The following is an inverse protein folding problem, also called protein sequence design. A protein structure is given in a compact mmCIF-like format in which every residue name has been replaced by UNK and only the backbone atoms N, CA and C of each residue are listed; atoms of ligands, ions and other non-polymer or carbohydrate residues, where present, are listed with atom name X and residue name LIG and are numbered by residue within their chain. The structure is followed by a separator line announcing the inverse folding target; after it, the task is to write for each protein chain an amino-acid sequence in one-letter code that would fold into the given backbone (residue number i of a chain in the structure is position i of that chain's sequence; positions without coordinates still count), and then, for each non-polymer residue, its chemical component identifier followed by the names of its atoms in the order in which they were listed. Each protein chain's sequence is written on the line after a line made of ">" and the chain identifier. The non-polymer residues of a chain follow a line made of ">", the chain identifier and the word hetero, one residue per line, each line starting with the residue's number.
data_IF_199865338387
#
_entry.id   IF_199865338387
#
_cell.length_a   1.000
_cell.length_b   1.000
_cell.length_c   1.000
_cell.angle_alpha   90.00
_cell.angle_beta   90.00
_cell.angle_gamma   90.00
#
_symmetry.space_group_name_H-M   'P 1'
#
loop_
_entity.id
_entity.type
_entity.pdbx_description
1 polymer ?
#
# COMPACT_ATOMS: atom_id res chain seq x y z
N UNK A 1 5.93 -54.08 51.89
CA UNK A 1 5.59 -52.49 51.71
C UNK A 1 5.70 -51.64 50.47
N UNK A 2 5.09 -51.95 49.41
CA UNK A 2 5.45 -51.41 48.69
C UNK A 2 4.58 -50.30 47.88
N UNK A 3 5.07 -48.47 48.03
CA UNK A 3 4.37 -47.63 47.71
C UNK A 3 4.49 -47.32 46.37
N UNK A 4 2.94 -47.74 45.46
CA UNK A 4 3.03 -47.19 44.37
C UNK A 4 2.98 -45.60 44.39
N UNK A 5 3.52 -44.99 43.79
CA UNK A 5 3.44 -43.48 43.10
C UNK A 5 3.12 -43.00 41.97
N UNK A 6 1.99 -42.77 42.31
CA UNK A 6 0.70 -42.12 40.89
C UNK A 6 1.58 -40.79 40.31
N UNK A 7 1.80 -41.00 39.06
CA UNK A 7 2.25 -39.94 38.41
C UNK A 7 0.73 -39.20 37.56
N UNK A 8 0.16 -37.95 37.94
CA UNK A 8 -0.42 -37.21 37.53
C UNK A 8 0.15 -36.55 36.61
N UNK A 9 -0.46 -36.72 35.23
CA UNK A 9 0.02 -36.12 33.97
C UNK A 9 -0.60 -35.26 33.87
N UNK A 10 -0.50 -34.01 33.67
CA UNK A 10 -1.14 -32.54 33.96
C UNK A 10 -1.07 -31.99 32.71
N UNK A 11 -1.99 -32.41 31.85
CA UNK A 11 -2.41 -31.92 30.37
C UNK A 11 -2.91 -30.73 30.18
N UNK A 12 -1.35 -29.80 29.99
CA UNK A 12 -2.31 -28.54 29.99
C UNK A 12 -2.71 -28.43 28.48
N UNK A 13 -3.54 -27.69 28.55
CA UNK A 13 -4.29 -27.38 26.83
C UNK A 13 -3.50 -26.40 26.66
N UNK A 14 -3.32 -26.91 24.94
CA UNK A 14 -2.20 -25.96 24.31
C UNK A 14 -3.71 -24.90 24.17
N UNK A 15 -3.30 -23.54 24.50
CA UNK A 15 -3.78 -22.32 23.90
C UNK A 15 -3.80 -22.06 22.47
N UNK A 16 -4.21 -22.49 21.53
CA UNK A 16 -4.21 -22.43 20.21
C UNK A 16 -4.52 -20.72 20.18
N UNK A 17 -3.42 -19.83 19.60
CA UNK A 17 -2.85 -18.43 19.90
C UNK A 17 -4.22 -18.34 19.18
N UNK A 18 -4.81 -17.00 19.92
CA UNK A 18 -5.27 -16.26 19.93
C UNK A 18 -4.81 -15.13 18.26
N UNK A 19 -5.05 -15.29 17.09
CA UNK A 19 -4.69 -14.37 16.30
C UNK A 19 -4.56 -12.89 16.22
N UNK A 20 -2.73 -12.63 16.40
CA UNK A 20 -2.40 -11.44 16.70
C UNK A 20 -3.60 -10.77 15.72
N UNK A 21 -4.21 -10.09 16.59
CA UNK A 21 -4.84 -8.96 16.02
C UNK A 21 -3.67 -7.47 15.36
N UNK A 22 -3.33 -7.56 14.10
CA UNK A 22 -2.77 -6.52 13.38
C UNK A 22 -3.62 -5.26 13.65
N UNK A 23 -2.62 -4.42 14.68
CA UNK A 23 -3.14 -3.39 15.05
C UNK A 23 -2.51 -2.38 13.47
N UNK A 24 -3.73 -2.65 12.28
CA UNK A 24 -3.59 -2.00 11.40
C UNK A 24 -3.65 -0.54 11.46
N UNK A 25 -2.43 0.40 11.45
CA UNK A 25 -2.24 1.56 11.30
C UNK A 25 -4.08 2.56 10.81
N UNK A 26 -4.14 2.83 11.20
CA UNK A 26 -5.75 3.89 10.26
C UNK A 26 -5.11 4.12 8.68
N UNK A 27 -6.33 3.71 8.27
CA UNK A 27 -6.34 4.61 7.23
C UNK A 27 -6.61 5.50 7.33
N UNK A 28 -6.21 6.27 5.96
CA UNK A 28 -6.93 7.88 5.63
C UNK A 28 -8.16 7.88 5.17
N UNK A 29 -8.39 9.06 5.55
CA UNK A 29 -9.89 9.13 5.10
C UNK A 29 -10.34 9.62 4.18
N UNK A 30 -9.34 10.19 3.39
CA UNK A 30 -9.49 11.12 2.27
C UNK A 30 -8.29 10.97 0.94
N UNK A 31 -8.70 10.22 -0.19
CA UNK A 31 -7.48 10.15 -1.66
C UNK A 31 -6.85 10.94 -1.46
N UNK A 32 -6.69 12.29 -0.73
CA UNK A 32 -5.66 13.38 -1.00
C UNK A 32 -4.48 13.29 0.05
N UNK A 33 -4.79 12.69 0.82
CA UNK A 33 -4.45 12.30 2.02
C UNK A 33 -3.74 10.92 2.01
N UNK A 34 -4.41 10.29 1.27
CA UNK A 34 -3.39 8.69 0.88
C UNK A 34 -2.91 9.00 0.09
N UNK A 35 -2.81 9.90 -0.71
CA UNK A 35 -1.57 10.22 -2.18
C UNK A 35 -0.34 10.68 -1.49
N UNK A 36 -0.64 11.97 -0.53
CA UNK A 36 0.53 12.11 -0.13
C UNK A 36 1.46 11.32 0.70
N UNK A 37 0.52 10.61 1.77
CA UNK A 37 0.82 9.55 2.96
C UNK A 37 2.02 8.58 2.06
N UNK A 38 1.62 7.59 0.26
CA UNK A 38 2.08 6.92 0.36
C UNK A 38 3.68 7.88 -0.24
N UNK A 39 3.47 9.13 -0.99
CA UNK A 39 4.79 9.16 -1.56
C UNK A 39 5.36 9.29 -0.32
N UNK A 40 5.67 10.59 0.47
CA UNK A 40 6.01 9.93 1.92
C UNK A 40 7.06 9.11 2.76
N UNK A 41 6.13 7.57 2.22
CA UNK A 41 6.53 6.65 2.35
C UNK A 41 7.78 5.67 1.37
N UNK A 42 7.41 6.06 0.47
CA UNK A 42 8.00 5.59 -0.57
C UNK A 42 9.24 6.01 -0.85
N UNK A 43 9.32 7.49 -0.53
CA UNK A 43 10.47 8.45 -0.38
C UNK A 43 11.48 7.96 0.75
N UNK A 44 10.85 7.73 2.21
CA UNK A 44 11.33 7.10 2.84
C UNK A 44 11.89 6.01 3.66
N UNK A 45 11.21 5.17 2.19
CA UNK A 45 11.21 3.43 2.16
C UNK A 45 10.65 2.57 3.60
N UNK A 46 9.53 3.39 4.02
CA UNK A 46 8.80 2.64 5.35
C UNK A 46 8.11 2.07 4.56
N UNK A 47 8.72 0.68 4.78
CA UNK A 47 7.69 -0.68 4.24
C UNK A 47 6.35 -0.85 5.03
N UNK A 48 6.24 -0.68 6.39
CA UNK A 48 5.35 -0.82 7.10
C UNK A 48 4.01 0.22 6.63
N UNK A 49 4.69 1.26 6.27
CA UNK A 49 3.69 2.79 5.87
C UNK A 49 3.05 2.06 4.60
N UNK A 50 3.69 1.78 3.92
CA UNK A 50 3.33 1.38 2.59
C UNK A 50 2.69 0.23 2.28
N UNK A 51 3.09 -0.84 3.21
CA UNK A 51 1.53 -1.83 3.76
C UNK A 51 0.74 -1.32 4.09
N UNK A 52 0.36 -0.61 4.90
CA UNK A 52 -0.67 -0.13 5.84
C UNK A 52 -1.81 0.61 5.10
N UNK A 53 -1.11 1.35 3.92
CA UNK A 53 -2.09 2.26 3.18
C UNK A 53 -1.74 1.44 1.52
N UNK A 54 -1.51 -0.10 1.67
CA UNK A 54 -2.04 -0.78 0.30
C UNK A 54 -3.15 -1.95 0.80
N UNK A 55 -4.24 -2.21 0.02
CA UNK A 55 -5.03 -2.81 0.20
C UNK A 55 -4.88 -4.54 0.47
N UNK A 56 -5.27 -5.02 0.97
CA UNK A 56 -5.22 -6.27 1.71
C UNK A 56 -5.76 -7.18 0.80
N UNK A 57 -4.78 -8.34 0.65
CA UNK A 57 -5.53 -9.33 -0.73
C UNK A 57 -6.70 -9.84 0.27
N UNK A 58 -7.70 -9.52 1.36
CA UNK A 58 -9.00 -10.02 0.98
C UNK A 58 -10.03 -9.06 0.63
N UNK A 59 -9.38 -7.73 1.18
CA UNK A 59 -10.13 -6.19 0.10
C UNK A 59 -10.64 -6.77 -1.55
N UNK A 60 -8.75 -6.81 -1.97
CA UNK A 60 -9.38 -6.84 -3.39
C UNK A 60 -9.94 -8.57 -4.29
N UNK A 61 -9.56 -9.53 -2.87
CA UNK A 61 -10.49 -10.31 -3.77
C UNK A 61 -11.81 -10.18 -3.53
N UNK A 62 -12.63 -9.21 -2.00
CA UNK A 62 -13.61 -8.64 -2.13
C UNK A 62 -13.82 -7.78 -3.34
N UNK A 63 -13.76 -7.00 -3.39
CA UNK A 63 -13.57 -6.24 -4.19
C UNK A 63 -13.58 -6.96 -5.81
N UNK A 64 -12.92 -7.85 -6.12
CA UNK A 64 -13.17 -8.01 -7.45
C UNK A 64 -14.42 -9.23 -7.68
N UNK A 65 -15.01 -9.96 -6.72
CA UNK A 65 -15.61 -10.52 -6.89
C UNK A 65 -17.52 -9.87 -6.98
N UNK A 66 -17.12 -8.09 -6.04
CA UNK A 66 -18.22 -7.49 -6.17
C UNK A 66 -18.32 -7.20 -7.66
N UNK A 67 -17.23 -6.69 -8.47
CA UNK A 67 -16.67 -6.19 -9.51
C UNK A 67 -17.64 -7.22 -10.45
N UNK A 68 -16.82 -8.63 -10.42
CA UNK A 68 -17.27 -9.70 -11.00
C UNK A 68 -17.46 -11.31 -10.55
N UNK A 69 -19.17 -11.07 -10.49
CA UNK A 69 -19.45 -11.89 -9.36
C UNK A 69 -19.28 -13.31 -9.78
N UNK A 70 -18.24 -14.46 -9.09
CA UNK A 70 -17.95 -15.43 -8.99
C UNK A 70 -19.04 -16.98 -9.21
N UNK A 71 -19.62 -16.90 -10.46
CA UNK A 71 -20.51 -18.20 -10.76
C UNK A 71 -20.20 -19.54 -10.42
N UNK A 72 -18.78 -19.83 -10.65
CA UNK A 72 -18.51 -21.15 -10.39
C UNK A 72 -17.02 -20.78 -9.10
N UNK A 73 -16.24 -21.95 -8.49
CA UNK A 73 -15.54 -22.27 -8.06
C UNK A 73 -14.19 -21.98 -8.53
N UNK A 74 -14.28 -22.09 -9.95
CA UNK A 74 -13.11 -22.04 -10.90
C UNK A 74 -12.94 -20.19 -11.18
N UNK A 75 -14.09 -19.52 -11.12
CA UNK A 75 -14.15 -18.41 -11.23
C UNK A 75 -13.51 -17.36 -9.78
N UNK A 76 -13.83 -17.87 -8.49
CA UNK A 76 -12.97 -17.96 -7.31
C UNK A 76 -11.59 -18.29 -7.55
N UNK A 77 -11.14 -18.85 -7.65
CA UNK A 77 -9.35 -19.50 -7.86
C UNK A 77 -9.04 -18.42 -9.00
N UNK A 78 -9.56 -17.87 -10.05
CA UNK A 78 -9.08 -16.94 -10.91
C UNK A 78 -8.74 -15.77 -10.23
N UNK A 79 -9.88 -15.38 -9.78
CA UNK A 79 -9.69 -14.36 -8.88
C UNK A 79 -8.85 -14.36 -7.71
N UNK A 80 -8.49 -15.60 -6.79
CA UNK A 80 -7.47 -15.04 -6.13
C UNK A 80 -6.00 -15.58 -6.77
N UNK A 81 -6.32 -15.83 -7.89
CA UNK A 81 -4.70 -16.10 -8.91
C UNK A 81 -4.43 -14.97 -9.10
N UNK A 82 -5.40 -13.90 -9.81
CA UNK A 82 -5.36 -12.08 -9.81
C UNK A 82 -4.58 -11.59 -8.71
N UNK A 83 -5.24 -11.88 -7.77
CA UNK A 83 -4.98 -11.17 -6.68
C UNK A 83 -3.71 -11.37 -5.91
N UNK A 84 -3.22 -12.55 -6.78
CA UNK A 84 -2.18 -12.91 -6.17
C UNK A 84 -0.76 -12.31 -7.09
N UNK A 85 -1.37 -12.19 -8.34
CA UNK A 85 -0.43 -11.61 -9.22
C UNK A 85 -0.14 -10.39 -9.11
N UNK A 86 -1.19 -9.31 -8.67
CA UNK A 86 -1.11 -7.84 -8.22
C UNK A 86 -0.24 -7.63 -7.23
N UNK A 87 -0.19 -8.43 -5.90
CA UNK A 87 0.59 -8.51 -5.16
C UNK A 87 1.84 -8.62 -5.34
N UNK A 88 2.29 -9.61 -6.34
CA UNK A 88 3.45 -9.81 -6.94
C UNK A 88 4.15 -8.46 -7.57
N UNK A 89 3.39 -8.10 -8.34
CA UNK A 89 3.86 -7.21 -9.08
C UNK A 89 4.12 -5.87 -8.16
N UNK A 90 3.08 -5.95 -6.91
CA UNK A 90 3.39 -4.39 -6.13
C UNK A 90 5.34 -4.22 -5.37
N UNK A 91 5.24 -5.84 -5.11
CA UNK A 91 7.08 -5.92 -4.84
C UNK A 91 8.00 -5.26 -5.76
N UNK A 92 7.72 -5.93 -7.22
CA UNK A 92 8.53 -5.49 -8.27
C UNK A 92 8.50 -4.24 -8.63
N UNK A 93 7.52 -3.40 -8.06
CA UNK A 93 7.02 -1.40 -8.36
C UNK A 93 7.75 -0.82 -7.66
N UNK A 94 7.89 -1.49 -6.35
CA UNK A 94 8.65 -0.80 -4.66
C UNK A 94 9.69 -1.34 -5.20
N UNK A 95 10.94 -2.30 -5.87
CA UNK A 95 12.34 -1.91 -6.33
C UNK A 95 12.26 -1.01 -7.14
N UNK A 96 11.60 -1.37 -8.10
CA UNK A 96 11.21 -0.19 -9.22
C UNK A 96 11.86 0.69 -9.11
N UNK A 97 10.36 1.57 -8.16
CA UNK A 97 10.85 2.94 -7.59
C UNK A 97 11.97 3.27 -6.79
N UNK A 98 12.55 2.39 -5.47
CA UNK A 98 13.99 2.63 -5.26
C UNK A 98 15.13 2.85 -6.41
N UNK A 99 14.77 2.04 -7.66
CA UNK A 99 15.83 2.43 -8.48
C UNK A 99 15.09 3.90 -9.46
N UNK A 100 14.05 4.43 -9.50
CA UNK A 100 14.54 5.60 -10.56
C UNK A 100 14.34 6.70 -9.35
N UNK A 101 14.09 6.37 -7.78
CA UNK A 101 14.68 7.52 -6.87
C UNK A 101 16.26 7.98 -6.50
N UNK A 102 16.98 6.69 -6.83
CA UNK A 102 18.51 6.75 -6.64
C UNK A 102 18.79 7.19 -8.03
N UNK A 103 18.33 7.23 -8.92
CA UNK A 103 18.37 7.87 -10.66
C UNK A 103 18.15 9.08 -10.19
N UNK A 104 17.19 9.65 -9.64
CA UNK A 104 16.62 10.63 -10.16
C UNK A 104 17.03 11.79 -9.25
N UNK A 105 18.33 11.35 -8.47
CA UNK A 105 19.18 11.92 -7.67
C UNK A 105 18.55 12.87 -6.29
N UNK A 106 17.30 12.07 -5.66
CA UNK A 106 16.81 12.17 -4.35
C UNK A 106 17.65 11.86 -2.92
N UNK A 107 18.20 12.78 -2.42
CA UNK A 107 19.03 12.27 -1.32
C UNK A 107 18.15 11.82 0.08
N UNK A 108 18.68 11.02 0.49
CA UNK A 108 18.75 10.34 1.89
C UNK A 108 18.57 11.31 2.90
N UNK A 109 17.96 11.98 3.42
CA UNK A 109 17.67 13.06 4.50
C UNK A 109 18.00 14.06 4.46
N UNK A 110 17.49 14.58 3.01
CA UNK A 110 17.42 15.96 2.98
C UNK A 110 15.77 16.25 3.68
N UNK A 111 15.82 17.38 4.24
CA UNK A 111 14.48 18.22 3.97
C UNK A 111 13.52 18.27 3.11
N UNK A 112 12.39 17.44 3.26
CA UNK A 112 11.49 17.10 2.44
C UNK A 112 9.80 18.25 2.05
N UNK A 113 9.03 18.50 1.86
CA UNK A 113 8.05 19.24 1.62
C UNK A 113 7.20 18.24 0.91
N UNK A 114 5.90 17.87 0.73
CA UNK A 114 4.89 17.56 -0.13
C UNK A 114 3.77 18.45 -1.01
N UNK A 115 3.26 18.50 -1.48
CA UNK A 115 2.09 18.95 -1.60
C UNK A 115 1.67 18.29 -3.12
N UNK A 116 -0.19 17.45 -2.98
CA UNK A 116 -0.59 16.92 -4.05
C UNK A 116 -0.60 18.51 -4.86
N UNK A 117 -0.61 17.65 -6.05
CA UNK A 117 -0.77 18.64 -7.38
C UNK A 117 -2.16 18.29 -8.12
N UNK A 118 -2.46 17.21 -8.25
CA UNK A 118 -3.51 16.69 -9.25
C UNK A 118 -3.77 15.50 -8.56
N UNK A 119 -5.44 14.87 -8.66
CA UNK A 119 -6.14 13.90 -8.40
C UNK A 119 -6.92 13.67 -9.35
N UNK A 120 -6.76 12.93 -10.57
CA UNK A 120 -8.08 12.14 -11.48
C UNK A 120 -9.46 12.36 -10.47
N UNK A 121 -10.80 12.64 -11.58
CA UNK A 121 -11.90 12.48 -11.13
C UNK A 121 -12.42 10.96 -10.64
N UNK A 122 -13.02 11.43 -9.13
CA UNK A 122 -13.74 9.90 -8.94
C UNK A 122 -14.10 9.43 -9.70
N UNK A 123 -13.89 8.20 -10.61
CA UNK A 123 -14.45 7.17 -11.46
C UNK A 123 -15.56 6.36 -10.46
N UNK A 124 -16.74 5.96 -10.55
CA UNK A 124 -17.87 5.47 -10.25
C UNK A 124 -18.49 4.49 -10.74
N UNK A 125 -18.26 2.98 -10.74
CA UNK A 125 -18.89 1.92 -11.85
C UNK A 125 -18.82 0.68 -10.41
N UNK A 126 -20.34 0.07 -10.76
CA UNK A 126 -20.52 -1.12 -10.27
C UNK A 126 -20.08 -1.20 -8.75
N UNK A 127 -20.37 -0.11 -7.87
CA UNK A 127 -20.62 0.19 -6.18
C UNK A 127 -19.05 0.51 -6.32
N UNK A 128 -18.14 0.51 -7.11
CA UNK A 128 -16.65 0.65 -6.33
C UNK A 128 -16.36 2.25 -7.00
N UNK A 129 -15.77 3.14 -5.96
CA UNK A 129 -15.02 4.41 -6.18
C UNK A 129 -13.55 4.06 -5.97
N UNK A 130 -12.88 5.00 -7.36
CA UNK A 130 -11.46 4.39 -8.13
C UNK A 130 -11.41 6.12 -8.33
N UNK A 131 -10.08 6.28 -8.24
CA UNK A 131 -9.38 7.37 -8.83
C UNK A 131 -8.18 6.64 -9.26
N UNK A 132 -7.88 7.13 -10.30
CA UNK A 132 -6.59 6.08 -11.77
C UNK A 132 -5.22 6.72 -10.98
N UNK A 133 -5.10 8.24 -10.90
CA UNK A 133 -4.00 8.87 -10.98
C UNK A 133 -3.94 10.01 -9.94
N UNK A 134 -2.61 10.10 -9.13
CA UNK A 134 -2.43 11.14 -8.32
C UNK A 134 -1.17 11.62 -8.60
N UNK A 135 -0.59 13.09 -8.44
CA UNK A 135 0.41 13.81 -8.95
C UNK A 135 0.52 14.26 -7.78
N UNK A 136 2.03 14.09 -7.06
CA UNK A 136 2.33 14.58 -5.67
C UNK A 136 3.79 15.15 -5.85
N UNK A 137 3.65 16.41 -6.07
CA UNK A 137 4.81 17.45 -5.75
C UNK A 137 5.89 16.46 -4.52
N UNK A 138 6.92 16.74 -4.66
CA UNK A 138 7.93 16.53 -3.76
C UNK A 138 9.11 17.94 -3.92
N UNK A 139 9.33 18.67 -3.00
CA UNK A 139 10.31 19.41 -3.24
C UNK A 139 10.91 19.17 -2.03
N UNK A 140 12.62 18.22 -2.26
CA UNK A 140 13.87 18.68 -1.67
C UNK A 140 14.60 19.84 -1.71
N UNK A 141 15.42 20.46 -0.20
CA UNK A 141 15.97 21.31 -0.03
C UNK A 141 17.26 20.59 -0.70
N UNK A 142 18.32 21.32 -1.29
CA UNK A 142 19.43 21.01 -1.78
C UNK A 142 20.81 21.84 -0.86
N UNK A 143 21.94 21.51 -1.20
CA UNK A 143 22.79 21.88 -0.34
C UNK A 143 23.00 23.73 -1.09
N UNK A 144 22.85 24.71 0.12
CA UNK A 144 22.76 25.74 -0.53
C UNK A 144 21.12 26.69 -0.38
N UNK A 145 20.39 26.00 -0.04
CA UNK A 145 18.97 26.23 0.22
C UNK A 145 18.04 26.35 -0.79
N UNK A 146 18.61 25.22 -1.84
CA UNK A 146 18.23 25.77 -2.94
C UNK A 146 17.38 24.26 -3.62
N UNK A 147 15.62 24.68 -3.43
CA UNK A 147 14.34 23.59 -4.06
C UNK A 147 15.12 22.93 -5.44
N UNK A 148 14.82 21.62 -5.10
CA UNK A 148 14.46 20.69 -6.17
C UNK A 148 12.98 20.09 -6.07
N UNK A 149 12.36 20.26 -7.28
CA UNK A 149 11.08 19.97 -6.96
C UNK A 149 11.25 18.55 -8.35
N UNK A 150 10.13 17.92 -7.41
CA UNK A 150 9.93 16.53 -8.40
C UNK A 150 9.12 15.97 -8.31
N UNK A 151 8.42 15.62 -9.29
CA UNK A 151 7.11 14.60 -9.35
C UNK A 151 6.93 13.19 -9.01
N UNK A 152 6.11 12.80 -8.59
CA UNK A 152 5.54 11.15 -7.60
C UNK A 152 4.24 10.88 -8.30
N UNK A 153 3.82 10.23 -9.22
CA UNK A 153 2.93 9.69 -9.79
C UNK A 153 2.80 8.23 -9.22
N UNK A 154 1.29 8.41 -8.72
CA UNK A 154 0.76 7.15 -7.87
C UNK A 154 -0.27 7.16 -8.84
N UNK A 155 -0.77 5.14 -8.99
CA UNK A 155 -1.67 4.75 -9.92
C UNK A 155 -2.70 4.22 -8.86
N UNK A 156 -4.19 3.86 -9.14
CA UNK A 156 -4.60 3.30 -8.50
C UNK A 156 -5.70 3.28 -7.41
N UNK A 157 -5.76 4.33 -6.90
CA UNK A 157 -6.56 4.38 -5.63
C UNK A 157 -8.08 3.30 -5.45
N UNK A 158 -8.29 2.78 -4.95
CA UNK A 158 -9.83 2.44 -4.15
C UNK A 158 -10.61 2.62 -2.75
N UNK A 159 -11.47 3.10 -2.88
CA UNK A 159 -12.43 3.26 -1.38
C UNK A 159 -12.78 1.40 -0.93
N UNK A 160 -12.18 1.29 -0.22
CA UNK A 160 -12.76 0.30 0.63
C UNK A 160 -13.34 0.61 2.20
N UNK A 161 -14.30 -0.41 2.72
CA UNK A 161 -14.78 -0.33 3.70
C UNK A 161 -13.89 0.44 5.11
N UNK A 162 -13.15 0.27 4.94
CA UNK A 162 -11.99 0.66 5.53
C UNK A 162 -10.81 2.32 5.88
N UNK A 163 -11.58 2.57 4.38
CA UNK A 163 -11.02 3.50 3.93
C UNK A 163 -10.18 3.65 2.84
N UNK A 164 -9.88 4.84 2.09
CA UNK A 164 -9.06 4.54 0.50
C UNK A 164 -7.59 3.85 0.95
N UNK A 165 -7.11 3.07 0.10
CA UNK A 165 -6.37 2.12 -0.32
C UNK A 165 -5.44 2.22 -1.68
N UNK A 166 -4.57 1.97 -1.73
CA UNK A 166 -3.67 1.51 -3.27
C UNK A 166 -3.90 -0.14 -3.54
N UNK A 167 -4.23 -0.62 -4.45
CA UNK A 167 -4.42 -1.55 -5.05
C UNK A 167 -2.55 -2.16 -5.70
N UNK A 168 -2.86 -1.19 -6.92
CA UNK A 168 -1.62 -1.31 -7.16
C UNK A 168 -0.64 0.39 -7.24
N UNK A 169 0.91 0.18 -7.15
CA UNK A 169 1.21 1.14 -6.72
C UNK A 169 2.20 2.11 -7.72
N UNK A 170 2.02 1.33 -9.06
CA UNK A 170 3.03 1.57 -10.06
C UNK A 170 3.35 3.13 -10.06
N UNK A 171 4.35 3.13 -8.96
CA UNK A 171 4.99 4.74 -8.75
C UNK A 171 5.88 4.97 -9.48
N UNK A 172 5.93 6.27 -10.30
CA UNK A 172 6.99 6.81 -11.00
C UNK A 172 7.51 7.90 -10.39
N UNK A 173 8.78 8.58 -10.25
CA UNK A 173 9.46 10.23 -10.04
C UNK A 173 10.19 10.60 -10.88
N UNK A 174 10.13 11.27 -11.18
CA UNK A 174 11.30 12.48 -11.97
C UNK A 174 11.03 13.93 -11.90
N UNK A 175 11.68 14.52 -12.06
CA UNK A 175 12.15 16.02 -12.18
C UNK A 175 10.89 16.50 -12.73
N UNK A 176 10.56 17.76 -12.23
CA UNK A 176 9.26 18.40 -12.63
C UNK A 176 9.92 19.55 -13.44
N UNK A 177 9.65 19.38 -15.01
CA UNK A 177 9.92 20.07 -16.05
C UNK A 177 10.33 21.54 -15.34
N UNK A 178 11.43 22.38 -15.73
CA UNK A 178 11.45 23.73 -15.68
C UNK A 178 10.36 24.92 -16.18
N UNK A 179 9.76 25.38 -15.60
CA UNK A 179 8.99 26.47 -16.64
C UNK A 179 9.93 27.11 -17.58
N UNK A 180 9.84 27.22 -18.61
CA UNK A 180 10.48 28.32 -19.12
C UNK A 180 9.57 29.13 -19.51
#
# INVERSE_FOLDING_TARGET
>A
MSRAATCFLLSLPLAVGQGARENALPRVATPELLAIEMAKALVSDDRERITALAATREEMETMLETAWPPATAGDREYIKTKVAEILAERVADLERFQAMKKASGVKKGAAVRFELIDLDKLYEKDGMKKIRHSHVRMIQTGAGGQEEPFIIKLDDMFLFPRGWAFTSIWPAIGREPSKE
#
